data_IF_893170190230
#
_entry.id   IF_893170190230
#
_cell.length_a   1.000
_cell.length_b   1.000
_cell.length_c   1.000
_cell.angle_alpha   90.00
_cell.angle_beta   90.00
_cell.angle_gamma   90.00
#
_symmetry.space_group_name_H-M   'P 1'
#
loop_
_entity.id
_entity.type
_entity.pdbx_description
1 polymer ?
#
# COMPACT_ATOMS: atom_id res chain seq x y z
N UNK A 1 7.30 2.36 -3.06
CA UNK A 1 6.18 0.82 -2.65
C UNK A 1 6.47 0.07 -2.09
N UNK A 2 7.55 0.24 -0.89
CA UNK A 2 7.77 -0.71 0.22
C UNK A 2 6.81 -1.77 1.20
N UNK A 3 5.42 -1.12 1.44
CA UNK A 3 4.39 -1.85 1.06
C UNK A 3 4.34 -2.86 0.57
N UNK A 4 4.28 -2.86 -0.84
CA UNK A 4 4.60 -3.95 -2.01
C UNK A 4 5.65 -4.95 -1.97
N UNK A 5 6.85 -4.94 -1.42
CA UNK A 5 7.65 -5.79 -0.91
C UNK A 5 7.81 -6.69 -0.35
N UNK A 6 6.77 -6.14 0.90
CA UNK A 6 6.63 -7.31 1.91
C UNK A 6 5.71 -8.47 1.80
N UNK A 7 4.58 -7.85 0.62
CA UNK A 7 3.46 -8.57 0.15
C UNK A 7 3.70 -9.72 -1.02
N UNK A 8 5.36 -9.11 -1.71
CA UNK A 8 5.78 -9.68 -3.18
C UNK A 8 5.34 -11.04 -3.41
N UNK A 9 5.31 -12.09 -2.19
CA UNK A 9 5.57 -13.47 -2.21
C UNK A 9 4.43 -14.00 -2.02
N UNK A 10 3.37 -13.17 -1.74
CA UNK A 10 1.90 -13.69 -0.69
C UNK A 10 0.95 -12.77 -2.31
N UNK A 11 0.45 -13.48 -3.27
CA UNK A 11 -0.43 -12.89 -3.94
C UNK A 11 -1.24 -12.26 -3.71
N UNK A 12 -2.30 -13.00 -2.49
CA UNK A 12 -3.21 -12.29 -2.12
C UNK A 12 -2.95 -10.81 -1.37
N UNK A 13 -1.68 -10.59 -0.46
CA UNK A 13 -1.17 -9.64 -0.16
C UNK A 13 -1.20 -8.87 -0.94
N UNK A 14 0.04 -8.89 -1.88
CA UNK A 14 0.21 -8.04 -2.69
C UNK A 14 -1.34 -7.62 -3.59
N UNK A 15 -1.68 -8.08 -4.06
CA UNK A 15 -3.40 -7.29 -4.49
C UNK A 15 -4.18 -6.41 -3.79
N UNK A 16 -4.08 -7.02 -2.41
CA UNK A 16 -4.84 -6.24 -0.86
C UNK A 16 -3.74 -4.90 -1.04
N UNK A 17 -2.77 -4.95 -0.60
CA UNK A 17 -1.87 -4.02 -0.65
C UNK A 17 -1.64 -2.90 -1.84
N UNK A 18 -2.24 -3.23 -3.44
CA UNK A 18 -2.36 -2.71 -4.31
C UNK A 18 -3.23 -2.11 -4.04
N UNK A 19 -4.34 -2.66 -4.21
CA UNK A 19 -5.86 -2.03 -3.48
C UNK A 19 -6.22 -0.96 -3.04
N UNK A 20 -5.41 -1.02 -2.01
CA UNK A 20 -5.81 -0.34 -0.75
C UNK A 20 -4.59 0.49 -0.70
N UNK A 21 -3.18 0.97 -1.59
CA UNK A 21 -2.52 2.04 -1.72
C UNK A 21 -3.18 2.97 -3.26
N UNK A 22 -3.55 2.26 -3.98
CA UNK A 22 -4.39 2.87 -5.12
C UNK A 22 -5.15 4.49 -4.28
N UNK A 23 -5.80 4.79 -3.19
CA UNK A 23 -6.29 5.49 -2.78
C UNK A 23 -5.59 6.53 -2.08
N UNK A 24 -4.44 5.97 -1.41
CA UNK A 24 -3.43 7.01 -1.11
C UNK A 24 -2.62 7.90 -1.56
N UNK A 25 -2.13 9.09 -0.96
CA UNK A 25 -1.43 9.53 -1.52
C UNK A 25 -0.01 9.63 -0.77
N UNK A 26 1.45 9.65 -1.93
CA UNK A 26 2.53 9.49 -1.08
C UNK A 26 2.92 11.03 -0.59
N UNK A 27 3.21 10.72 0.43
CA UNK A 27 3.43 12.32 1.40
C UNK A 27 5.03 12.04 2.25
N UNK A 28 6.03 12.62 1.45
CA UNK A 28 7.32 11.69 1.63
C UNK A 28 7.89 10.24 1.55
N UNK A 29 8.12 9.54 2.61
CA UNK A 29 7.92 8.34 2.98
C UNK A 29 6.49 7.54 3.50
N UNK A 30 5.87 8.04 4.18
CA UNK A 30 4.44 7.78 4.49
C UNK A 30 3.34 7.47 3.10
N UNK A 31 2.25 6.83 3.13
CA UNK A 31 1.21 6.60 2.73
C UNK A 31 0.12 7.05 3.60
N UNK A 32 -0.45 8.60 2.74
CA UNK A 32 -1.71 8.65 3.63
C UNK A 32 -3.37 8.54 2.91
N UNK A 33 -4.27 8.14 3.51
CA UNK A 33 -5.55 7.16 3.51
C UNK A 33 -6.49 8.17 3.88
N UNK A 34 -7.62 8.94 3.34
CA UNK A 34 -8.76 9.62 3.80
C UNK A 34 -8.94 8.63 5.06
N UNK A 35 -8.90 7.38 5.39
CA UNK A 35 -9.69 6.31 6.25
C UNK A 35 -8.33 6.08 7.17
N UNK A 36 -7.19 6.11 6.33
CA UNK A 36 -6.19 5.42 7.44
C UNK A 36 -4.46 6.33 7.35
N UNK A 37 -4.15 6.76 8.15
CA UNK A 37 -3.33 7.35 8.59
C UNK A 37 -2.28 6.71 9.24
#
# INVERSE_FOLDING_TARGET
MELLVAYSDDPAGYNMAKFLSQKMKKDGDIFRGKNYD
#
